data_IF_978841128796
#
_entry.id   IF_978841128796
#
_cell.length_a   1.000
_cell.length_b   1.000
_cell.length_c   1.000
_cell.angle_alpha   90.00
_cell.angle_beta   90.00
_cell.angle_gamma   90.00
#
_symmetry.space_group_name_H-M   'P 1'
#
loop_
_entity.id
_entity.type
_entity.pdbx_description
1 polymer ?
#
# COMPACT_ATOMS: atom_id res chain seq x y z
N UNK A 1 16.87 -4.55 5.81
CA UNK A 1 16.84 -3.26 5.10
C UNK A 1 15.29 -3.04 4.84
N UNK A 2 14.67 -1.68 4.71
CA UNK A 2 13.34 -2.00 4.11
C UNK A 2 13.05 -0.43 3.18
N UNK A 3 12.45 -0.61 1.63
CA UNK A 3 11.91 0.52 0.81
C UNK A 3 10.92 1.18 1.35
N UNK A 4 10.75 2.39 1.48
CA UNK A 4 9.50 3.35 1.78
C UNK A 4 8.66 3.99 0.33
N UNK A 5 7.96 3.76 -0.31
CA UNK A 5 6.93 4.71 -1.18
C UNK A 5 6.49 5.34 -0.63
N UNK A 6 6.63 6.81 -1.25
CA UNK A 6 5.31 7.94 -0.86
C UNK A 6 4.55 8.31 -2.39
N UNK A 7 3.84 8.54 -2.38
CA UNK A 7 2.70 8.10 -3.53
C UNK A 7 2.66 9.68 -4.60
N UNK A 8 3.06 10.42 -3.82
CA UNK A 8 3.11 11.86 -3.84
C UNK A 8 3.32 11.90 -5.52
N UNK A 9 4.19 11.45 -5.86
CA UNK A 9 4.89 11.50 -6.91
C UNK A 9 4.99 10.32 -7.79
N UNK A 10 3.77 10.24 -8.19
CA UNK A 10 3.39 9.03 -9.88
C UNK A 10 4.09 9.16 -10.62
N UNK A 11 5.02 10.38 -10.32
CA UNK A 11 5.84 10.84 -11.78
C UNK A 11 6.91 11.14 -11.74
N UNK A 12 7.81 10.47 -10.20
CA UNK A 12 9.14 10.80 -9.95
C UNK A 12 9.22 9.87 -8.83
N UNK A 13 10.23 9.44 -9.13
CA UNK A 13 11.31 8.01 -8.26
C UNK A 13 10.69 8.25 -7.03
N UNK A 14 10.88 6.78 -6.35
CA UNK A 14 10.95 6.55 -4.57
C UNK A 14 12.26 6.41 -4.49
N UNK A 15 12.54 6.25 -3.36
CA UNK A 15 13.75 5.45 -2.64
C UNK A 15 14.22 5.91 -0.96
N UNK A 16 14.19 6.15 -0.53
CA UNK A 16 14.74 6.22 1.04
C UNK A 16 14.94 4.73 1.46
N UNK A 17 15.98 4.19 1.25
CA UNK A 17 16.25 2.87 1.81
C UNK A 17 16.38 3.26 3.36
N UNK A 18 15.26 2.71 3.60
CA UNK A 18 15.17 2.68 5.60
C UNK A 18 16.35 1.52 6.02
N UNK A 19 17.30 2.35 6.46
CA UNK A 19 18.06 1.36 7.55
C UNK A 19 17.79 1.41 8.92
N UNK A 20 18.18 0.55 9.85
CA UNK A 20 18.25 0.65 11.21
C UNK A 20 18.48 1.42 11.86
N UNK A 21 17.59 2.07 12.93
CA UNK A 21 17.99 3.79 13.45
C UNK A 21 17.08 4.75 12.48
N UNK A 22 16.82 4.86 11.41
CA UNK A 22 15.66 5.71 10.57
C UNK A 22 14.45 5.87 11.20
N UNK A 23 14.37 7.50 11.25
CA UNK A 23 12.73 7.55 11.62
C UNK A 23 12.04 7.98 10.25
N UNK A 24 10.84 7.92 9.77
CA UNK A 24 10.47 8.34 8.69
C UNK A 24 9.04 8.87 9.59
N UNK A 25 8.26 10.39 9.21
CA UNK A 25 7.19 10.53 9.50
C UNK A 25 6.79 10.80 8.19
N UNK A 26 5.30 9.84 8.02
CA UNK A 26 4.28 10.32 7.61
C UNK A 26 3.06 10.54 7.82
N UNK A 27 2.72 12.04 6.50
CA UNK A 27 1.60 12.47 7.44
C UNK A 27 0.31 12.17 7.45
N UNK A 28 -0.60 12.51 7.64
CA UNK A 28 -1.85 11.99 7.66
C UNK A 28 -2.60 12.49 6.28
N UNK A 29 -3.32 11.31 6.44
CA UNK A 29 -3.87 11.39 4.78
C UNK A 29 -2.73 10.71 3.98
N UNK A 30 -1.54 10.46 3.94
CA UNK A 30 -0.37 9.55 3.68
C UNK A 30 -0.76 8.01 2.91
N UNK A 31 -1.02 8.28 1.49
CA UNK A 31 -0.92 6.99 0.89
C UNK A 31 1.09 7.16 1.12
N UNK A 32 0.97 5.96 1.44
CA UNK A 32 2.66 4.87 1.47
C UNK A 32 2.13 3.19 1.48
N UNK A 33 3.80 2.97 0.88
CA UNK A 33 3.71 1.23 1.01
C UNK A 33 5.47 1.08 1.29
N UNK A 34 5.30 -0.14 1.68
CA UNK A 34 6.91 -0.45 2.47
C UNK A 34 6.96 -1.83 2.34
N UNK A 35 8.10 -1.99 1.54
CA UNK A 35 9.02 -3.23 1.43
C UNK A 35 10.17 -3.58 2.00
N UNK A 36 10.01 -5.08 2.45
CA UNK A 36 10.81 -5.55 3.12
C UNK A 36 11.94 -5.67 2.09
N UNK A 37 13.33 -5.55 2.30
CA UNK A 37 14.67 -5.61 1.38
C UNK A 37 15.14 -7.19 1.55
N UNK A 38 16.42 -7.18 1.22
CA UNK A 38 17.00 -8.78 1.38
C UNK A 38 16.87 -9.40 2.60
N UNK A 39 16.66 -8.44 3.57
CA UNK A 39 16.91 -8.71 5.66
C UNK A 39 15.52 -8.88 5.76
N UNK A 40 14.85 -9.30 6.67
CA UNK A 40 13.68 -8.70 7.41
C UNK A 40 13.55 -7.76 8.17
N UNK A 41 12.66 -6.59 8.10
CA UNK A 41 12.00 -5.86 8.09
C UNK A 41 11.41 -5.86 10.02
N UNK A 42 11.94 -5.44 11.08
CA UNK A 42 11.10 -4.68 12.19
C UNK A 42 10.76 -3.63 11.83
N UNK A 43 9.50 -2.83 12.17
CA UNK A 43 9.29 -1.41 12.61
C UNK A 43 8.14 -0.70 13.90
N UNK A 44 8.72 0.20 14.31
CA UNK A 44 7.69 0.46 15.26
C UNK A 44 7.07 1.83 14.85
N UNK A 45 5.91 1.98 15.64
CA UNK A 45 4.84 3.70 14.96
C UNK A 45 4.45 3.84 16.24
N UNK A 46 4.35 5.17 16.06
CA UNK A 46 3.63 6.16 16.39
C UNK A 46 2.48 7.14 15.79
N UNK A 47 1.71 6.93 16.25
CA UNK A 47 0.66 7.70 15.80
C UNK A 47 -0.17 8.63 16.78
N UNK A 48 -0.28 9.77 16.46
CA UNK A 48 -0.68 11.20 17.07
C UNK A 48 -1.48 11.43 17.48
N UNK A 49 -2.71 10.05 17.19
CA UNK A 49 -4.35 9.84 17.57
C UNK A 49 -4.66 8.86 18.20
N UNK A 50 -5.85 8.89 19.70
CA UNK A 50 -6.04 8.00 20.23
C UNK A 50 -6.79 6.98 19.30
N UNK A 51 -7.88 7.12 18.11
CA UNK A 51 -8.04 6.27 17.28
C UNK A 51 -8.25 6.58 16.32
N UNK A 52 -6.69 5.73 15.98
CA UNK A 52 -5.67 5.67 14.77
C UNK A 52 -6.10 4.59 13.64
N UNK A 53 -7.28 5.49 12.73
CA UNK A 53 -8.05 4.54 11.56
C UNK A 53 -6.36 4.49 10.35
N UNK A 54 -7.10 3.32 9.79
CA UNK A 54 -6.40 2.98 8.46
C UNK A 54 -6.73 2.29 7.29
N UNK A 55 -6.64 2.92 6.09
CA UNK A 55 -7.59 3.18 5.24
C UNK A 55 -6.62 1.96 3.89
N UNK A 56 -6.37 0.76 3.70
CA UNK A 56 -5.76 0.03 2.41
C UNK A 56 -6.18 -0.26 1.62
N UNK A 57 -5.10 0.50 0.56
CA UNK A 57 -5.60 0.23 -0.81
C UNK A 57 -5.07 -0.53 -1.71
N UNK A 58 -4.56 -1.87 -1.48
CA UNK A 58 -4.36 -3.11 -1.59
C UNK A 58 -4.57 -4.34 -0.62
N UNK A 59 -5.37 -4.97 -0.77
CA UNK A 59 -5.50 -6.51 0.10
C UNK A 59 -7.23 -6.79 0.38
N UNK A 60 -7.63 -7.35 1.28
CA UNK A 60 -8.76 -7.75 1.80
C UNK A 60 -9.59 -6.66 2.10
N UNK A 61 -9.61 -5.83 2.99
CA UNK A 61 -9.93 -4.53 3.53
C UNK A 61 -10.35 -3.57 2.80
N UNK A 62 -9.62 -3.14 1.76
CA UNK A 62 -9.69 -2.76 0.44
C UNK A 62 -11.31 -1.63 0.04
N UNK A 63 -10.48 -0.43 -0.16
CA UNK A 63 -10.78 0.61 -0.17
C UNK A 63 -11.74 0.42 -1.83
N UNK A 64 -10.89 0.00 -2.77
CA UNK A 64 -11.51 -0.79 -3.97
C UNK A 64 -12.87 -1.46 -3.80
N UNK A 65 -12.43 -2.49 -2.75
CA UNK A 65 -13.81 -3.42 -2.88
C UNK A 65 -14.44 -3.16 -2.23
N UNK A 66 -15.09 -1.97 -1.27
CA UNK A 66 -16.12 -1.00 -1.14
C UNK A 66 -16.86 -0.24 -2.18
N UNK A 67 -15.80 0.19 -3.43
CA UNK A 67 -16.45 1.10 -4.03
C UNK A 67 -17.19 0.16 -5.30
N UNK A 68 -18.39 0.83 -5.98
CA UNK A 68 -19.11 0.26 -7.07
C UNK A 68 -18.38 -0.20 -8.29
N UNK A 69 -18.20 -1.09 -8.88
CA UNK A 69 -17.58 -1.29 -10.06
C UNK A 69 -17.53 -0.04 -11.29
N UNK A 70 -19.02 0.27 -11.75
CA UNK A 70 -18.99 1.09 -12.37
C UNK A 70 -17.88 2.32 -11.77
N UNK A 71 -17.63 2.62 -10.53
CA UNK A 71 -16.98 3.93 -10.16
C UNK A 71 -15.81 3.75 -10.48
N UNK A 72 -15.00 2.64 -10.45
CA UNK A 72 -13.63 2.38 -10.89
C UNK A 72 -13.52 2.34 -12.13
N UNK A 73 -14.77 1.40 -13.18
CA UNK A 73 -14.53 1.74 -14.62
C UNK A 73 -14.45 2.63 -15.17
N UNK A 74 -15.64 3.58 -15.01
CA UNK A 74 -15.01 4.97 -15.05
C UNK A 74 -13.99 6.15 -14.64
N UNK A 75 -13.63 5.69 -13.38
CA UNK A 75 -12.52 6.74 -13.12
C UNK A 75 -10.77 6.56 -13.34
N UNK A 76 -11.08 5.20 -13.70
CA UNK A 76 -9.82 4.69 -14.19
C UNK A 76 -9.62 4.60 -15.85
N UNK A 77 -10.60 4.52 -16.38
CA UNK A 77 -11.19 4.16 -17.48
C UNK A 77 -10.58 2.90 -18.36
N UNK A 78 -10.74 1.86 -17.66
CA UNK A 78 -10.61 0.55 -18.14
C UNK A 78 -11.78 -0.14 -18.19
N UNK A 79 -12.05 -1.76 -18.64
CA UNK A 79 -12.01 -2.96 -18.86
C UNK A 79 -13.30 -3.07 -17.68
N UNK A 80 -14.77 -3.33 -17.41
CA UNK A 80 -15.48 -3.77 -16.56
C UNK A 80 -14.55 -5.23 -16.00
N UNK A 81 -14.38 -5.95 -16.76
CA UNK A 81 -13.07 -7.00 -16.64
C UNK A 81 -12.06 -6.57 -15.72
N UNK A 82 -11.15 -5.84 -16.11
CA UNK A 82 -10.01 -5.20 -15.81
C UNK A 82 -10.35 -4.81 -14.23
N UNK A 83 -11.72 -4.15 -13.81
CA UNK A 83 -11.18 -3.16 -12.61
C UNK A 83 -12.55 -4.47 -11.94
N UNK A 84 -12.66 -5.60 -12.42
CA UNK A 84 -12.98 -6.66 -11.45
C UNK A 84 -11.82 -7.19 -10.56
N UNK A 85 -11.03 -7.62 -11.94
CA UNK A 85 -9.70 -8.09 -11.08
C UNK A 85 -8.53 -7.17 -10.52
N UNK A 86 -8.77 -5.79 -10.94
CA UNK A 86 -8.24 -4.86 -9.85
C UNK A 86 -8.77 -4.98 -8.21
N UNK A 87 -10.41 -5.18 -8.18
CA UNK A 87 -11.13 -5.15 -6.91
C UNK A 87 -10.47 -7.00 -6.00
N UNK A 88 -10.52 -8.12 -7.05
CA UNK A 88 -10.54 -9.21 -6.56
C UNK A 88 -9.53 -10.23 -6.81
N UNK A 89 -8.51 -9.73 -7.05
CA UNK A 89 -6.87 -10.56 -7.55
C UNK A 89 -5.93 -10.82 -6.65
N UNK A 90 -6.34 -9.72 -5.47
CA UNK A 90 -6.01 -10.19 -4.22
C UNK A 90 -6.13 -10.61 -3.09
N UNK A 91 -5.91 -11.73 -2.49
CA UNK A 91 -6.61 -12.69 -1.36
C UNK A 91 -7.16 -11.65 -0.41
N UNK A 92 -7.59 -11.78 0.97
CA UNK A 92 -7.63 -11.91 2.13
C UNK A 92 -6.24 -11.51 3.06
N UNK A 93 -5.47 -10.53 2.56
CA UNK A 93 -4.23 -10.48 3.42
C UNK A 93 -3.93 -9.30 3.60
N UNK A 94 -3.49 -8.64 4.44
CA UNK A 94 -3.40 -7.38 4.95
C UNK A 94 -1.93 -6.69 4.47
N UNK A 95 -0.94 -7.57 3.89
CA UNK A 95 0.80 -8.16 3.86
C UNK A 95 0.85 -8.54 2.84
N UNK A 96 1.45 -8.31 1.84
CA UNK A 96 1.55 -8.78 0.80
C UNK A 96 2.83 -9.85 0.63
N UNK A 97 2.49 -10.69 0.75
CA UNK A 97 4.00 -11.59 0.70
C UNK A 97 4.50 -11.90 -1.00
N UNK A 98 5.74 -11.69 -0.95
CA UNK A 98 6.79 -11.80 -2.03
C UNK A 98 6.94 -13.63 -2.33
N UNK A 99 6.24 -14.21 -2.98
CA UNK A 99 6.62 -15.31 -3.12
C UNK A 99 8.12 -15.86 -3.80
N UNK A 100 9.01 -16.01 -2.77
CA UNK A 100 10.09 -16.47 -2.64
C UNK A 100 10.30 -17.52 -4.15
N UNK A 101 11.03 -17.00 -4.48
CA UNK A 101 11.30 -17.77 -6.18
C UNK A 101 12.33 -18.60 -5.59
N UNK A 102 12.58 -19.79 -4.95
CA UNK A 102 13.63 -20.92 -4.65
C UNK A 102 14.50 -21.22 -6.16
#
# INVERSE_FOLDING_TARGET
>A
MAEVQDDRLANEEPCCWLHFGFHSNVPQYYATSMKAGRDDIEWLTFRTTGSPMRSPVAGYTLVFRAMPLQVITNSYQIAPSQAQDLKYNRGREGFFATRRRT
#
